data_IF_487300310628
#
_entry.id   IF_487300310628
#
_cell.length_a   1.000
_cell.length_b   1.000
_cell.length_c   1.000
_cell.angle_alpha   90.00
_cell.angle_beta   90.00
_cell.angle_gamma   90.00
#
_symmetry.space_group_name_H-M   'P 1'
#
loop_
_entity.id
_entity.type
_entity.pdbx_description
1 polymer ?
#
# COMPACT_ATOMS: atom_id res chain seq x y z
N UNK A 1 27.63 -66.08 5.89
CA UNK A 1 27.67 -65.15 5.90
C UNK A 1 27.00 -63.71 5.86
N UNK A 2 26.42 -64.18 4.48
CA UNK A 2 25.70 -62.80 3.70
C UNK A 2 24.15 -62.58 4.51
N UNK A 3 23.58 -63.18 5.31
CA UNK A 3 22.10 -62.48 5.59
C UNK A 3 22.57 -61.31 6.59
N UNK A 4 23.51 -61.60 7.59
CA UNK A 4 23.98 -60.11 8.23
C UNK A 4 24.00 -58.57 7.66
N UNK A 5 24.53 -58.91 6.30
CA UNK A 5 24.89 -57.97 5.64
C UNK A 5 23.70 -56.79 5.03
N UNK A 6 22.57 -57.74 4.50
CA UNK A 6 21.03 -57.56 3.72
C UNK A 6 20.41 -56.92 5.40
N UNK A 7 20.66 -57.56 6.07
CA UNK A 7 19.58 -56.98 7.53
C UNK A 7 20.44 -55.60 8.03
N UNK A 8 21.45 -55.37 8.56
CA UNK A 8 22.22 -54.33 8.71
C UNK A 8 22.10 -53.11 7.52
N UNK A 9 22.33 -53.18 6.01
CA UNK A 9 21.61 -51.75 5.46
C UNK A 9 20.29 -51.36 5.59
N UNK A 10 19.59 -53.04 5.39
CA UNK A 10 18.18 -51.86 5.88
C UNK A 10 17.67 -50.62 7.66
N UNK A 11 18.74 -51.35 8.17
CA UNK A 11 18.79 -50.75 9.42
C UNK A 11 19.36 -49.40 9.20
N UNK A 12 19.88 -48.69 8.69
CA UNK A 12 21.01 -47.74 8.10
C UNK A 12 19.82 -47.02 7.17
N UNK A 13 19.77 -47.55 6.62
CA UNK A 13 18.69 -46.69 5.34
C UNK A 13 17.48 -46.39 6.05
N UNK A 14 16.80 -47.57 6.51
CA UNK A 14 15.53 -47.11 7.57
C UNK A 14 15.76 -45.92 8.81
N UNK A 15 16.99 -45.64 9.43
CA UNK A 15 17.38 -44.42 10.43
C UNK A 15 17.41 -43.30 9.50
N UNK A 16 18.18 -43.08 8.57
CA UNK A 16 18.51 -42.37 7.68
C UNK A 16 16.56 -41.60 7.52
N UNK A 17 15.80 -42.24 6.84
CA UNK A 17 14.41 -41.97 6.56
C UNK A 17 14.00 -41.62 7.38
N UNK A 18 14.08 -42.14 8.66
CA UNK A 18 13.54 -41.69 9.83
C UNK A 18 14.18 -40.30 10.18
N UNK A 19 15.19 -39.67 9.97
CA UNK A 19 15.78 -38.83 10.59
C UNK A 19 15.94 -37.30 9.38
N UNK A 20 15.14 -37.69 8.04
CA UNK A 20 15.30 -36.96 7.33
C UNK A 20 13.46 -36.39 7.07
N UNK A 21 12.81 -37.55 7.57
CA UNK A 21 11.29 -36.83 7.91
C UNK A 21 11.25 -35.98 9.21
N UNK A 22 11.64 -36.67 10.53
CA UNK A 22 11.72 -35.81 11.41
C UNK A 22 12.39 -34.96 11.04
N UNK A 23 13.40 -34.47 10.67
CA UNK A 23 13.77 -32.87 10.51
C UNK A 23 13.39 -32.13 9.36
N UNK A 24 13.23 -32.71 8.44
CA UNK A 24 13.02 -32.35 6.68
C UNK A 24 11.51 -31.92 6.66
N UNK A 25 10.57 -32.50 7.34
CA UNK A 25 9.29 -32.06 7.51
C UNK A 25 9.01 -30.48 8.46
N UNK A 26 9.58 -30.61 9.25
CA UNK A 26 9.21 -29.52 10.01
C UNK A 26 10.05 -28.49 9.21
N UNK A 27 10.94 -28.39 8.90
CA UNK A 27 12.04 -27.45 8.39
C UNK A 27 11.17 -26.80 7.28
N UNK A 28 10.49 -27.80 6.10
CA UNK A 28 9.77 -27.40 5.19
C UNK A 28 8.48 -26.66 5.81
N UNK A 29 7.96 -26.84 6.32
CA UNK A 29 7.39 -26.55 7.14
C UNK A 29 7.31 -25.23 8.07
N UNK A 30 8.04 -24.51 8.50
CA UNK A 30 8.71 -23.53 8.73
C UNK A 30 9.01 -22.38 7.93
N UNK A 31 9.97 -22.84 6.71
CA UNK A 31 9.93 -22.24 5.76
C UNK A 31 9.07 -21.81 5.01
N UNK A 32 8.05 -22.69 4.97
CA UNK A 32 6.35 -22.62 4.00
C UNK A 32 5.77 -21.53 4.61
N UNK A 33 5.66 -21.75 5.80
CA UNK A 33 5.17 -20.99 6.80
C UNK A 33 5.27 -19.07 7.02
N UNK A 34 7.08 -19.17 7.03
CA UNK A 34 7.42 -18.20 6.89
C UNK A 34 7.21 -17.40 5.39
N UNK A 35 7.59 -18.11 4.54
CA UNK A 35 7.31 -17.49 3.27
C UNK A 35 5.95 -16.71 3.05
N UNK A 36 4.83 -17.84 3.40
CA UNK A 36 4.04 -16.82 3.88
C UNK A 36 3.76 -15.74 4.09
N UNK A 37 4.16 -15.58 5.27
CA UNK A 37 3.82 -14.20 6.32
C UNK A 37 5.20 -13.47 5.70
N UNK A 38 5.94 -13.50 5.38
CA UNK A 38 7.35 -12.83 5.15
C UNK A 38 6.87 -12.26 4.08
N UNK A 39 6.99 -12.61 2.57
CA UNK A 39 7.28 -12.39 1.02
C UNK A 39 5.99 -11.77 0.78
N UNK A 40 5.22 -11.65 1.56
CA UNK A 40 3.88 -10.71 1.08
C UNK A 40 4.13 -9.32 1.72
N UNK A 41 3.93 -8.86 2.88
CA UNK A 41 4.01 -7.83 3.60
C UNK A 41 5.08 -6.93 3.23
N UNK A 42 6.45 -6.99 2.84
CA UNK A 42 6.95 -6.17 2.01
C UNK A 42 6.65 -5.67 0.58
N UNK A 43 5.94 -6.72 0.21
CA UNK A 43 5.62 -6.21 -1.56
C UNK A 43 4.61 -4.77 -1.26
N UNK A 44 3.78 -5.20 -0.36
CA UNK A 44 2.42 -3.78 -0.10
C UNK A 44 2.96 -2.77 0.25
N UNK A 45 4.32 -3.00 1.58
CA UNK A 45 4.72 -1.53 1.99
C UNK A 45 5.50 -1.26 0.60
N UNK A 46 5.87 -1.95 -0.19
CA UNK A 46 6.63 -1.32 -1.27
C UNK A 46 5.99 -0.97 -2.56
N UNK A 47 4.76 -1.23 -2.64
CA UNK A 47 3.70 -0.64 -3.61
C UNK A 47 3.64 1.11 -3.42
N UNK A 48 3.09 0.74 -1.70
CA UNK A 48 2.82 1.86 -1.01
C UNK A 48 3.78 3.07 -0.79
N UNK A 49 5.27 2.80 -0.75
CA UNK A 49 6.37 3.24 -0.87
C UNK A 49 6.36 3.74 -2.39
N UNK A 50 6.16 2.76 -3.23
CA UNK A 50 6.19 3.59 -4.93
C UNK A 50 5.15 4.77 -4.91
N UNK A 51 4.45 4.66 -4.57
CA UNK A 51 3.36 5.74 -4.68
C UNK A 51 3.30 6.83 -3.86
N UNK A 52 4.07 6.71 -2.80
CA UNK A 52 4.56 7.88 -1.80
C UNK A 52 5.82 8.85 -2.62
N UNK A 53 6.62 7.97 -2.86
CA UNK A 53 7.92 8.33 -4.17
C UNK A 53 7.19 8.98 -5.60
N UNK A 54 6.57 8.75 -5.93
CA UNK A 54 6.21 9.32 -7.08
C UNK A 54 5.44 10.31 -6.80
N UNK A 55 4.33 10.43 -5.79
CA UNK A 55 4.01 11.74 -5.05
C UNK A 55 4.43 12.86 -4.99
N UNK A 56 6.09 12.38 -4.25
CA UNK A 56 6.77 13.15 -4.13
C UNK A 56 7.81 14.06 -5.43
N UNK A 57 8.04 12.88 -6.15
CA UNK A 57 8.95 12.93 -7.60
C UNK A 57 8.40 13.20 -8.90
N UNK A 58 7.70 12.57 -8.94
CA UNK A 58 6.95 12.38 -10.42
C UNK A 58 5.76 13.13 -10.97
N UNK A 59 4.81 13.69 -10.19
CA UNK A 59 3.53 14.70 -10.18
C UNK A 59 4.20 16.03 -10.58
N UNK A 60 4.21 16.74 -12.03
CA UNK A 60 4.57 17.76 -11.73
C UNK A 60 3.31 18.52 -10.61
N UNK A 61 4.36 19.06 -9.83
CA UNK A 61 2.97 20.22 -9.09
C UNK A 61 3.50 21.74 -9.73
N UNK A 62 2.25 22.59 -9.26
CA UNK A 62 2.76 24.41 -8.98
C UNK A 62 4.26 24.88 -8.78
N UNK A 63 4.66 25.83 -9.06
CA UNK A 63 6.00 25.86 -8.75
C UNK A 63 5.87 26.87 -6.95
N UNK A 64 4.81 27.30 -7.10
CA UNK A 64 4.86 27.69 -5.83
C UNK A 64 3.76 27.13 -4.90
N UNK A 65 4.11 25.82 -4.89
CA UNK A 65 3.51 24.58 -4.40
C UNK A 65 4.11 24.25 -3.19
N UNK A 66 4.06 24.36 -2.09
CA UNK A 66 4.45 23.40 -0.84
C UNK A 66 4.10 22.28 -0.06
N UNK A 67 4.72 21.17 0.33
CA UNK A 67 4.43 20.52 0.90
C UNK A 67 3.64 20.65 2.20
N UNK A 68 2.85 20.32 3.07
CA UNK A 68 2.54 20.35 4.34
C UNK A 68 2.17 19.17 5.26
N UNK A 69 1.80 18.53 4.66
CA UNK A 69 1.59 17.07 5.43
C UNK A 69 1.37 15.81 3.97
N UNK A 70 2.03 14.45 4.83
CA UNK A 70 2.17 13.69 4.06
C UNK A 70 0.95 12.53 4.80
N UNK A 71 0.40 11.83 4.01
CA UNK A 71 -0.43 10.45 4.48
C UNK A 71 -0.60 9.28 4.00
N UNK A 72 -0.76 8.31 4.07
CA UNK A 72 -0.96 7.00 3.64
C UNK A 72 -1.80 6.01 4.25
N UNK A 73 -1.92 4.82 3.72
CA UNK A 73 -3.25 3.90 3.76
C UNK A 73 -3.03 3.15 3.50
N UNK A 74 -2.80 1.72 4.23
CA UNK A 74 -2.73 0.10 3.66
C UNK A 74 -3.58 -0.72 4.41
N UNK A 75 -4.80 -1.55 4.06
CA UNK A 75 -5.92 -1.85 4.45
C UNK A 75 -7.05 -1.99 3.99
N UNK A 76 -7.90 -2.98 4.36
CA UNK A 76 -9.25 -3.10 3.84
C UNK A 76 -10.17 -1.41 4.68
N UNK A 77 -11.21 -0.67 3.88
CA UNK A 77 -12.13 -0.01 4.33
C UNK A 77 -13.17 -0.93 4.83
N UNK A 78 -13.08 -2.10 4.51
CA UNK A 78 -15.04 -2.79 4.49
C UNK A 78 -14.89 -3.79 5.23
N UNK A 79 -15.65 -4.12 6.22
CA UNK A 79 -15.45 -5.36 7.14
C UNK A 79 -15.72 -6.25 6.75
N UNK A 80 -16.41 -6.71 5.12
CA UNK A 80 -16.82 -7.76 4.47
C UNK A 80 -16.50 -8.25 3.23
N UNK A 81 -15.10 -7.85 2.87
CA UNK A 81 -14.34 -7.91 1.59
C UNK A 81 -12.97 -8.09 2.05
N UNK A 82 -12.31 -9.08 1.86
CA UNK A 82 -10.61 -9.39 1.38
C UNK A 82 -10.39 -8.28 0.39
N UNK A 83 -10.46 -7.17 0.49
CA UNK A 83 -9.80 -6.11 -0.53
C UNK A 83 -8.46 -5.64 0.05
N UNK A 84 -7.86 -5.08 -0.60
CA UNK A 84 -6.48 -4.46 -0.43
C UNK A 84 -6.63 -2.89 -0.71
N UNK A 85 -6.50 -2.04 -0.43
CA UNK A 85 -6.95 -0.37 -0.22
C UNK A 85 -5.21 0.07 -0.56
N UNK A 86 -5.00 1.29 -1.31
CA UNK A 86 -3.26 1.62 -1.13
C UNK A 86 -3.86 3.00 -1.34
N UNK A 87 -3.71 4.00 -0.79
CA UNK A 87 -3.80 5.14 -1.14
C UNK A 87 -2.32 6.25 -0.41
N UNK A 88 -1.76 6.91 -0.79
CA UNK A 88 -0.95 7.86 -0.20
C UNK A 88 -1.17 9.26 -0.82
N UNK A 89 -1.19 10.38 0.22
CA UNK A 89 -1.17 11.63 -0.40
C UNK A 89 -1.07 12.65 0.29
N UNK A 90 -0.53 13.94 -0.29
CA UNK A 90 0.17 15.17 -0.28
C UNK A 90 -1.06 16.06 0.18
N UNK A 91 -0.76 16.51 1.10
CA UNK A 91 -1.52 17.98 1.57
C UNK A 91 -0.74 19.01 1.24
N UNK A 92 -0.84 19.91 0.43
CA UNK A 92 -0.07 21.15 -0.04
C UNK A 92 -1.21 22.43 -0.43
N UNK A 93 0.06 23.44 0.08
CA UNK A 93 -0.55 24.84 -0.19
C UNK A 93 0.10 25.44 -1.67
N UNK A 94 -1.00 26.23 -2.19
CA UNK A 94 -0.04 27.48 -3.45
C UNK A 94 -1.09 28.51 -3.15
N UNK A 95 -0.57 29.50 -3.94
CA UNK A 95 -1.61 30.75 -4.28
C UNK A 95 -2.47 30.76 -5.56
N UNK A 96 -2.34 29.56 -6.48
CA UNK A 96 -3.15 29.65 -7.41
C UNK A 96 -4.31 29.30 -7.00
N UNK A 97 -5.63 29.90 -7.76
CA UNK A 97 -6.97 29.75 -7.41
C UNK A 97 -7.49 28.48 -7.47
N UNK A 98 -8.71 27.99 -7.33
CA UNK A 98 -8.91 26.47 -7.22
C UNK A 98 -9.30 26.33 -8.46
N UNK A 99 -9.25 27.02 -9.61
CA UNK A 99 -9.86 26.51 -11.34
C UNK A 99 -8.19 26.25 -11.74
N UNK A 100 -7.43 27.45 -11.57
CA UNK A 100 -6.22 27.43 -12.27
C UNK A 100 -5.30 25.84 -11.78
N UNK A 101 -5.43 25.56 -10.48
CA UNK A 101 -4.92 24.11 -9.57
C UNK A 101 -5.89 23.55 -10.19
N UNK A 102 -6.68 22.98 -10.16
CA UNK A 102 -7.61 21.67 -10.76
C UNK A 102 -7.27 21.26 -12.57
N UNK A 103 -7.25 22.67 -13.19
CA UNK A 103 -6.50 22.61 -14.70
C UNK A 103 -5.35 22.14 -14.74
N UNK A 104 -4.37 22.22 -13.61
CA UNK A 104 -2.72 21.52 -13.30
C UNK A 104 -3.03 19.91 -13.91
N UNK A 105 -3.88 19.53 -12.85
CA UNK A 105 -4.16 18.02 -12.70
C UNK A 105 -5.03 17.43 -13.77
N UNK A 106 -5.56 18.00 -14.19
CA UNK A 106 -6.64 17.75 -15.47
C UNK A 106 -6.29 16.08 -16.09
N UNK A 107 -6.54 15.45 -16.27
CA UNK A 107 -6.10 14.30 -16.74
C UNK A 107 -4.71 13.24 -16.61
N UNK A 108 -4.43 14.20 -15.24
CA UNK A 108 -2.49 13.59 -15.23
C UNK A 108 -2.72 12.45 -14.35
N UNK A 109 -2.24 11.78 -14.67
CA UNK A 109 -1.73 9.94 -14.58
C UNK A 109 -0.23 10.01 -14.57
N UNK A 110 0.13 8.75 -13.61
CA UNK A 110 1.25 8.11 -13.28
C UNK A 110 1.44 6.95 -13.42
N UNK A 111 2.27 6.68 -14.05
CA UNK A 111 2.83 5.49 -13.97
C UNK A 111 3.69 4.83 -12.69
N UNK A 112 3.22 3.72 -12.23
CA UNK A 112 3.66 3.15 -11.18
C UNK A 112 4.70 1.54 -11.43
N UNK A 113 5.89 1.25 -11.18
CA UNK A 113 6.54 0.05 -11.72
C UNK A 113 5.39 -1.40 -10.26
N UNK A 114 5.10 -1.87 -10.77
CA UNK A 114 4.55 -3.05 -9.59
C UNK A 114 2.47 -2.80 -9.66
N UNK A 115 2.44 -1.60 -10.35
CA UNK A 115 0.77 -1.61 -10.88
C UNK A 115 0.59 -2.15 -12.20
N UNK A 116 -0.55 -2.42 -12.79
CA UNK A 116 -1.17 -2.87 -13.86
C UNK A 116 -1.59 -1.52 -14.92
N UNK A 117 -1.93 -0.49 -14.35
CA UNK A 117 -2.40 0.60 -15.33
C UNK A 117 -2.17 2.04 -14.71
N UNK A 118 -1.67 2.75 -15.80
CA UNK A 118 -1.48 4.49 -15.14
C UNK A 118 -2.51 5.00 -14.42
N UNK A 119 -1.82 5.11 -13.26
CA UNK A 119 -3.17 5.68 -12.15
C UNK A 119 -3.08 7.14 -12.15
N UNK A 120 -4.40 7.26 -11.74
CA UNK A 120 -5.04 8.80 -11.83
C UNK A 120 -4.48 9.44 -10.54
N UNK A 121 -4.13 10.62 -10.81
CA UNK A 121 -3.81 11.58 -9.44
C UNK A 121 -5.25 12.08 -9.39
N UNK A 122 -5.31 12.57 -7.93
CA UNK A 122 -6.67 12.54 -7.59
C UNK A 122 -6.21 13.80 -6.86
N UNK A 123 -7.44 14.98 -7.09
CA UNK A 123 -6.77 16.53 -6.67
C UNK A 123 -8.11 16.66 -5.66
N UNK A 124 -8.20 17.27 -4.54
CA UNK A 124 -9.25 18.20 -3.87
C UNK A 124 -8.97 19.28 -3.31
N UNK A 125 -10.24 19.97 -3.40
CA UNK A 125 -9.34 20.95 -2.33
C UNK A 125 -10.05 20.77 -0.91
N UNK A 126 -9.06 21.17 -0.10
CA UNK A 126 -9.26 21.20 1.60
C UNK A 126 -10.09 22.39 2.00
N UNK A 127 -11.34 22.13 1.61
CA UNK A 127 -12.52 23.05 2.33
C UNK A 127 -13.24 22.08 3.21
N UNK A 128 -13.69 22.64 4.45
CA UNK A 128 -15.17 22.15 5.30
C UNK A 128 -15.94 21.64 4.68
N UNK A 129 -16.48 22.17 3.42
CA UNK A 129 -18.24 21.11 2.69
C UNK A 129 -17.48 20.97 1.50
N UNK A 130 -15.79 20.34 1.08
CA UNK A 130 -15.17 19.48 0.12
C UNK A 130 -16.60 18.17 -0.51
N UNK A 131 -17.23 18.26 -1.44
CA UNK A 131 -18.09 16.93 -1.57
C UNK A 131 -17.19 15.69 -2.13
N UNK A 132 -16.84 15.24 -1.22
CA UNK A 132 -16.30 13.68 -1.07
C UNK A 132 -17.44 12.60 -1.14
N UNK A 133 -16.97 11.72 -1.89
CA UNK A 133 -18.12 10.59 -1.60
C UNK A 133 -17.70 9.69 -0.26
N UNK A 134 -18.92 9.60 0.49
CA UNK A 134 -18.60 8.78 1.79
C UNK A 134 -17.35 7.65 1.88
N UNK A 135 -17.17 7.06 0.79
CA UNK A 135 -16.59 5.92 0.31
C UNK A 135 -14.99 6.41 -0.22
N UNK A 136 -14.62 7.98 -0.36
CA UNK A 136 -13.41 8.45 -0.71
C UNK A 136 -12.14 8.32 0.87
N UNK A 137 -11.13 7.26 0.50
CA UNK A 137 -10.72 6.92 1.72
C UNK A 137 -9.71 8.22 2.19
N UNK A 138 -9.84 9.49 0.87
CA UNK A 138 -9.39 10.65 1.21
C UNK A 138 -10.51 11.32 2.24
N UNK A 139 -11.59 11.53 2.42
CA UNK A 139 -12.64 12.17 2.93
C UNK A 139 -12.36 12.33 4.39
N UNK A 140 -11.79 11.62 5.10
CA UNK A 140 -11.08 11.22 6.84
C UNK A 140 -10.03 12.30 7.02
N UNK A 141 -9.09 12.43 5.94
CA UNK A 141 -8.09 13.22 5.90
C UNK A 141 -8.19 14.45 5.73
N UNK A 142 -9.25 14.96 4.72
CA UNK A 142 -9.60 16.58 4.49
C UNK A 142 -10.33 16.70 5.35
N UNK A 143 -11.14 16.51 6.20
CA UNK A 143 -12.06 16.33 7.30
C UNK A 143 -11.05 16.62 8.12
N UNK A 144 -10.26 16.03 8.53
CA UNK A 144 -9.52 16.27 9.78
C UNK A 144 -8.47 17.52 9.89
N UNK A 145 -7.93 17.60 8.36
CA UNK A 145 -6.78 18.49 8.26
C UNK A 145 -7.64 19.88 7.79
N UNK A 146 -8.92 19.93 7.53
CA UNK A 146 -9.40 21.07 7.28
C UNK A 146 -10.23 21.74 8.63
N UNK A 147 -10.14 21.16 9.87
CA UNK A 147 -10.01 21.15 11.40
C UNK A 147 -9.17 21.39 12.18
N UNK A 148 -7.63 20.96 11.78
CA UNK A 148 -6.42 21.70 11.90
C UNK A 148 -5.83 23.07 11.05
N UNK A 149 -6.46 23.26 10.36
CA UNK A 149 -5.85 24.51 9.51
C UNK A 149 -6.47 25.50 10.05
N UNK A 150 -7.68 25.72 10.75
CA UNK A 150 -8.43 26.74 11.32
C UNK A 150 -8.87 27.50 10.52
N UNK A 151 -9.07 28.95 10.64
CA UNK A 151 -9.63 30.05 9.83
C UNK A 151 -8.69 30.16 8.17
N UNK A 152 -8.94 29.66 7.10
CA UNK A 152 -8.05 30.08 5.93
C UNK A 152 -7.34 31.57 5.70
N UNK A 153 -5.82 31.20 5.71
CA UNK A 153 -4.95 32.04 5.33
C UNK A 153 -5.68 32.97 3.59
N UNK A 154 -5.33 34.14 3.96
CA UNK A 154 -6.29 34.91 2.55
C UNK A 154 -5.53 34.63 1.58
N UNK A 155 -5.75 33.60 0.10
CA UNK A 155 -4.55 34.12 -0.23
C UNK A 155 -4.01 32.67 -0.98
N UNK A 156 -4.15 31.34 0.37
CA UNK A 156 -3.67 30.61 0.07
C UNK A 156 -4.80 29.09 -0.02
N UNK A 157 -4.58 28.67 -1.20
CA UNK A 157 -5.54 27.30 -1.34
C UNK A 157 -4.58 26.50 -0.94
N UNK A 158 -5.37 25.22 0.39
CA UNK A 158 -4.98 23.91 0.88
C UNK A 158 -5.34 22.97 -0.50
N UNK A 159 -4.91 21.54 -0.53
CA UNK A 159 -5.25 20.97 -1.52
C UNK A 159 -4.54 19.62 -1.07
N UNK A 160 -5.56 18.38 -1.30
CA UNK A 160 -4.93 17.18 -1.25
C UNK A 160 -4.59 17.14 -2.37
N UNK A 161 -3.29 16.23 -2.82
CA UNK A 161 -3.21 15.47 -4.00
C UNK A 161 -2.80 14.18 -3.23
N UNK A 162 -3.62 13.17 -4.30
CA UNK A 162 -3.42 12.00 -3.65
C UNK A 162 -3.56 10.61 -5.07
N UNK A 163 -3.08 9.34 -4.41
CA UNK A 163 -3.59 8.34 -5.47
C UNK A 163 -3.84 7.40 -5.03
N UNK A 164 -4.79 6.67 -5.52
CA UNK A 164 -5.74 5.81 -5.17
C UNK A 164 -5.87 4.62 -5.86
N UNK A 165 -5.59 2.81 -5.36
CA UNK A 165 -5.70 2.17 -5.68
C UNK A 165 -6.64 0.82 -4.67
N UNK A 166 -7.78 0.47 -5.18
CA UNK A 166 -8.56 -0.21 -4.74
C UNK A 166 -8.67 -1.85 -5.04
N UNK A 167 -9.34 -2.82 -3.99
CA UNK A 167 -9.64 -3.76 -4.83
C UNK A 167 -8.39 -4.62 -5.15
N UNK A 168 -7.21 -5.12 -4.49
CA UNK A 168 -5.93 -5.44 -5.01
C UNK A 168 -6.25 -6.91 -3.88
N UNK A 169 -5.66 -8.11 -5.22
CA UNK A 169 -5.73 -9.14 -4.27
C UNK A 169 -5.53 -9.27 -2.64
N UNK A 170 -5.43 -9.41 -1.80
CA UNK A 170 -4.94 -9.49 -0.29
C UNK A 170 -4.22 -10.41 0.12
N UNK A 171 -3.11 -10.97 -1.30
CA UNK A 171 -2.51 -12.28 -0.88
C UNK A 171 -1.18 -11.66 0.21
N UNK A 172 -1.41 -12.84 1.36
CA UNK A 172 -0.91 -12.42 2.60
C UNK A 172 -0.10 -11.92 3.28
N UNK A 173 -1.07 -10.69 3.50
CA UNK A 173 -1.45 -9.36 4.44
C UNK A 173 -2.61 -9.27 5.11
N UNK A 174 -2.05 -9.57 6.18
CA UNK A 174 -3.41 -9.92 7.34
C UNK A 174 -4.53 -8.44 7.40
N UNK A 175 -3.50 -7.13 7.37
CA UNK A 175 -3.82 -5.74 7.46
C UNK A 175 -5.15 -5.54 6.35
N UNK A 176 -5.34 -6.33 5.30
CA UNK A 176 -6.25 -6.90 4.27
C UNK A 176 -7.35 -7.78 4.97
N UNK A 177 -7.41 -8.26 5.31
CA UNK A 177 -8.69 -9.07 5.99
C UNK A 177 -8.65 -8.76 7.14
N UNK A 178 -9.99 -8.07 7.65
CA UNK A 178 -10.39 -7.45 8.38
C UNK A 178 -12.26 -7.72 8.46
#
# INVERSE_FOLDING_TARGET
>A
MVNRYITQSNKVRMFIWIVLIVLGVPLLSVTLILGLFYATVPLHNLSLWRMERVLALSITHPLNSSVVERHSFLGTRYTNTSECTYVAGEFRSTSLSREELLSVYKDATVDIFGFTRAMPVHVVIAELDAPLSLDDPATNWIVNFAQSIGTHITGTTYYLVYLYEKGRFPWGDYRCIE
#
